data_IF_529976703388
#
_entry.id   IF_529976703388
#
_cell.length_a   1.000
_cell.length_b   1.000
_cell.length_c   1.000
_cell.angle_alpha   90.00
_cell.angle_beta   90.00
_cell.angle_gamma   90.00
#
_symmetry.space_group_name_H-M   'P 1'
#
loop_
_entity.id
_entity.type
_entity.pdbx_description
1 polymer ?
#
# COMPACT_ATOMS: atom_id res chain seq x y z
N UNK A 1 36.91 9.78 7.67
CA UNK A 1 37.35 8.35 6.49
C UNK A 1 36.29 7.69 5.98
N UNK A 2 35.26 8.25 4.43
CA UNK A 2 34.19 7.70 4.27
C UNK A 2 34.86 6.51 3.14
N UNK A 3 34.38 4.99 3.86
CA UNK A 3 34.75 4.02 3.15
C UNK A 3 33.60 3.61 1.99
N UNK A 4 33.76 4.62 0.69
CA UNK A 4 33.17 4.13 -0.25
C UNK A 4 33.53 2.22 -0.95
N UNK A 5 32.80 1.23 0.26
CA UNK A 5 33.65 -0.19 -0.76
C UNK A 5 31.93 -0.53 -0.95
N UNK A 6 32.29 -0.46 -2.08
CA UNK A 6 31.46 -1.92 -2.99
C UNK A 6 32.13 -3.27 -2.80
N UNK A 7 31.27 -3.61 -1.88
CA UNK A 7 31.96 -5.11 -1.55
C UNK A 7 30.66 -6.02 -2.12
N UNK A 8 31.33 -6.29 -3.64
CA UNK A 8 30.54 -7.38 -4.46
C UNK A 8 30.73 -8.73 -3.52
N UNK A 9 30.08 -9.01 -2.51
CA UNK A 9 29.75 -10.28 -2.29
C UNK A 9 29.83 -11.28 -3.51
N UNK A 10 31.00 -12.62 -3.08
CA UNK A 10 30.45 -13.81 -3.98
C UNK A 10 29.84 -14.08 -4.22
N UNK A 11 28.64 -13.91 -4.03
CA UNK A 11 26.89 -14.72 -4.27
C UNK A 11 26.49 -13.06 -5.32
N UNK A 12 26.73 -12.21 -5.87
CA UNK A 12 26.47 -11.42 -6.07
C UNK A 12 25.49 -10.86 -5.60
N UNK A 13 25.34 -10.16 -4.52
CA UNK A 13 24.02 -9.70 -3.46
C UNK A 13 25.03 -7.83 -3.55
N UNK A 14 24.12 -7.17 -3.89
CA UNK A 14 24.43 -6.10 -4.02
C UNK A 14 23.65 -5.07 -2.57
N UNK A 15 24.22 -4.18 -2.26
CA UNK A 15 23.36 -3.82 -0.48
C UNK A 15 23.30 -2.60 -0.84
N UNK A 16 22.60 -1.57 -0.41
CA UNK A 16 22.06 -0.41 -0.21
C UNK A 16 22.89 0.22 1.30
N UNK A 17 23.89 1.55 0.50
CA UNK A 17 24.30 1.89 1.77
C UNK A 17 23.36 2.35 3.25
N UNK A 18 24.21 2.44 4.20
CA UNK A 18 23.21 2.70 5.45
C UNK A 18 22.46 4.44 5.27
N UNK A 19 20.65 4.66 5.54
CA UNK A 19 20.56 5.72 5.27
C UNK A 19 19.97 6.44 6.37
N UNK A 20 20.96 6.40 8.00
CA UNK A 20 20.82 7.08 8.78
C UNK A 20 19.88 6.71 9.95
N UNK A 21 18.43 6.38 9.25
CA UNK A 21 17.62 5.76 10.54
C UNK A 21 16.70 3.97 9.45
N UNK A 22 16.11 3.51 10.32
CA UNK A 22 15.63 2.47 10.47
C UNK A 22 14.25 2.78 8.89
N UNK A 23 14.00 1.92 7.66
CA UNK A 23 13.07 1.87 7.09
C UNK A 23 12.04 1.66 8.09
N UNK A 24 10.81 2.37 7.65
CA UNK A 24 9.58 1.93 8.27
C UNK A 24 8.68 2.06 7.02
N UNK A 25 8.61 2.37 5.77
CA UNK A 25 7.65 2.04 4.33
C UNK A 25 8.57 2.58 3.43
N UNK A 26 8.40 1.78 2.24
CA UNK A 26 8.49 1.65 0.82
C UNK A 26 8.02 1.71 -0.28
N UNK A 27 7.96 2.77 -1.29
CA UNK A 27 7.46 2.47 -2.49
C UNK A 27 7.61 2.64 -3.74
N UNK A 28 7.65 2.38 -5.02
CA UNK A 28 7.96 2.36 -5.81
C UNK A 28 7.70 3.86 -6.63
N UNK A 29 8.76 4.71 -6.92
CA UNK A 29 8.75 6.07 -7.46
C UNK A 29 9.01 5.72 -8.96
N UNK A 30 8.03 6.34 -9.86
CA UNK A 30 8.35 5.44 -10.94
C UNK A 30 9.59 6.23 -11.96
N UNK A 31 10.46 5.73 -12.68
CA UNK A 31 10.94 6.55 -13.81
C UNK A 31 10.19 6.33 -15.31
N UNK A 32 9.72 7.37 -15.79
CA UNK A 32 9.53 7.52 -17.30
C UNK A 32 10.55 7.03 -17.53
N UNK A 33 9.81 6.46 -18.98
CA UNK A 33 10.17 5.26 -19.91
C UNK A 33 11.68 5.12 -20.16
N UNK A 34 12.68 6.46 -20.32
CA UNK A 34 13.85 6.06 -20.38
C UNK A 34 14.74 6.30 -19.05
N UNK A 35 14.32 6.46 -17.76
CA UNK A 35 15.22 6.89 -16.54
C UNK A 35 14.84 5.71 -15.68
N UNK A 36 16.46 5.30 -15.04
CA UNK A 36 16.37 4.21 -13.86
C UNK A 36 15.04 4.40 -12.92
N UNK A 37 14.60 2.91 -12.68
CA UNK A 37 13.16 3.03 -11.89
C UNK A 37 13.58 3.18 -10.34
N UNK A 38 13.10 4.52 -9.42
CA UNK A 38 13.58 4.67 -7.88
C UNK A 38 12.29 4.15 -7.13
N UNK A 39 12.95 3.82 -6.06
CA UNK A 39 12.32 3.70 -4.98
C UNK A 39 12.23 4.56 -3.64
N UNK A 40 11.30 5.03 -3.08
CA UNK A 40 11.11 5.69 -2.12
C UNK A 40 11.31 4.84 -1.11
N UNK A 41 12.21 5.46 0.38
CA UNK A 41 12.10 4.35 1.69
C UNK A 41 12.19 5.78 2.22
N UNK A 42 10.79 5.69 3.33
CA UNK A 42 10.63 6.69 4.77
C UNK A 42 11.28 6.21 6.09
N UNK A 43 11.79 6.70 6.25
CA UNK A 43 12.51 6.44 7.20
C UNK A 43 12.16 6.64 8.70
N UNK A 44 12.28 6.46 9.78
CA UNK A 44 11.94 6.85 10.84
C UNK A 44 12.09 8.18 11.57
N UNK A 45 12.97 8.68 10.83
CA UNK A 45 13.33 10.25 11.37
C UNK A 45 12.59 11.07 10.72
N UNK A 46 11.83 10.62 9.83
CA UNK A 46 10.14 11.17 9.03
C UNK A 46 11.00 11.49 8.10
N UNK A 47 12.40 11.52 6.91
CA UNK A 47 12.62 11.74 6.29
C UNK A 47 12.01 10.49 5.05
N UNK A 48 12.08 11.22 3.73
CA UNK A 48 12.18 10.17 2.52
C UNK A 48 13.35 10.44 1.29
N UNK A 49 13.59 9.01 1.63
CA UNK A 49 14.76 8.91 0.50
C UNK A 49 15.00 8.14 -0.83
N UNK A 50 15.06 8.50 -1.76
CA UNK A 50 14.85 8.19 -2.82
C UNK A 50 16.32 7.21 -3.11
N UNK A 51 15.98 5.49 -3.70
CA UNK A 51 17.21 5.01 -4.37
C UNK A 51 16.99 4.57 -5.64
N UNK A 52 17.76 4.81 -6.18
CA UNK A 52 18.07 4.01 -7.96
C UNK A 52 18.07 2.33 -7.90
N UNK A 53 17.17 1.95 -8.79
CA UNK A 53 17.17 0.82 -8.36
C UNK A 53 17.85 -0.55 -9.16
N UNK A 54 18.85 -0.12 -10.06
CA UNK A 54 20.22 -0.43 -10.54
C UNK A 54 21.48 -0.51 -9.83
N UNK A 55 21.99 0.54 -9.42
CA UNK A 55 23.05 1.74 -8.58
C UNK A 55 23.05 1.20 -6.99
N UNK A 56 21.52 1.29 -6.69
CA UNK A 56 20.98 0.89 -5.08
C UNK A 56 22.03 2.39 -3.87
N UNK A 57 22.10 3.84 -4.98
CA UNK A 57 22.80 4.74 -4.66
C UNK A 57 21.39 5.38 -4.09
N UNK A 58 21.58 5.92 -2.72
CA UNK A 58 20.68 7.22 -2.71
C UNK A 58 20.64 8.37 -3.65
N UNK A 59 19.91 9.21 -4.25
CA UNK A 59 19.87 10.02 -5.52
C UNK A 59 19.01 11.05 -4.56
N UNK A 60 18.32 11.10 -3.57
CA UNK A 60 17.70 12.19 -2.97
C UNK A 60 17.34 12.21 -1.20
N UNK A 61 17.09 13.10 -0.85
CA UNK A 61 16.44 13.18 0.13
C UNK A 61 15.93 14.24 0.56
N UNK A 62 14.42 13.79 0.89
CA UNK A 62 13.31 14.83 1.62
C UNK A 62 13.34 14.97 2.98
N UNK A 63 13.74 16.15 3.27
CA UNK A 63 13.47 16.50 4.55
C UNK A 63 12.58 17.48 5.20
N UNK A 64 11.79 18.22 4.18
CA UNK A 64 11.09 19.14 4.44
C UNK A 64 9.78 18.43 4.67
N UNK A 65 9.44 17.32 4.70
CA UNK A 65 8.59 16.22 5.16
C UNK A 65 7.39 17.01 6.50
N UNK A 66 6.27 17.34 6.42
CA UNK A 66 5.57 17.75 8.07
C UNK A 66 5.65 16.16 8.52
N UNK A 67 6.17 16.27 9.96
CA UNK A 67 6.46 15.13 10.75
C UNK A 67 5.22 15.53 12.13
N UNK A 68 4.55 14.15 12.45
CA UNK A 68 3.72 14.22 13.71
C UNK A 68 4.94 15.11 14.56
N UNK A 69 4.89 15.61 15.62
CA UNK A 69 5.58 16.15 16.90
C UNK A 69 5.33 15.31 17.53
N UNK A 70 4.11 14.57 18.22
CA UNK A 70 4.22 13.67 19.23
C UNK A 70 4.71 12.44 18.96
N UNK A 71 4.92 11.95 17.62
CA UNK A 71 5.76 10.73 17.64
C UNK A 71 7.25 10.73 17.28
N UNK A 72 7.65 12.18 16.85
CA UNK A 72 9.41 12.92 16.96
C UNK A 72 9.70 12.59 18.34
N UNK A 73 8.74 12.69 19.28
CA UNK A 73 9.43 12.45 21.16
C UNK A 73 9.17 10.87 21.66
N UNK A 74 8.67 10.17 20.64
CA UNK A 74 8.75 8.42 21.58
C UNK A 74 10.20 8.64 21.85
N UNK A 75 10.10 7.84 23.00
CA UNK A 75 11.64 7.51 23.62
C UNK A 75 12.34 6.43 22.64
N UNK A 76 13.54 6.32 22.17
CA UNK A 76 13.95 5.49 21.54
C UNK A 76 14.58 4.45 21.93
N UNK A 77 14.07 3.92 23.02
CA UNK A 77 13.72 2.54 24.00
C UNK A 77 12.51 1.87 23.46
N UNK A 78 11.51 1.65 22.93
CA UNK A 78 10.59 1.56 22.53
C UNK A 78 10.57 0.48 20.85
N UNK A 79 11.53 -0.37 21.49
CA UNK A 79 11.22 -1.50 20.41
C UNK A 79 9.28 -2.30 20.25
N UNK A 80 8.82 -1.24 20.42
CA UNK A 80 7.57 -0.83 20.36
C UNK A 80 7.38 -0.94 18.49
N UNK A 81 6.32 -1.63 17.88
CA UNK A 81 5.69 -2.33 16.87
C UNK A 81 5.73 -0.73 16.14
N UNK A 82 6.77 -0.90 15.27
CA UNK A 82 7.06 0.96 14.55
C UNK A 82 5.58 0.46 13.49
N UNK A 83 4.26 0.89 13.40
CA UNK A 83 3.54 0.46 12.74
C UNK A 83 3.42 1.36 11.30
N UNK A 84 3.49 0.41 10.77
CA UNK A 84 3.49 0.60 9.12
C UNK A 84 3.38 2.06 8.60
N UNK A 85 4.00 3.36 8.67
CA UNK A 85 2.78 4.68 8.03
C UNK A 85 2.80 4.45 6.64
N UNK A 86 1.82 5.04 6.14
CA UNK A 86 1.37 5.10 5.18
C UNK A 86 2.46 6.12 4.28
N UNK A 87 2.89 5.19 2.99
CA UNK A 87 3.73 5.98 1.89
C UNK A 87 2.61 5.60 0.39
N UNK A 88 2.87 6.44 -0.38
CA UNK A 88 1.87 5.69 -1.57
C UNK A 88 2.83 7.19 -2.24
N UNK A 89 2.97 6.54 -3.91
CA UNK A 89 3.15 7.93 -5.59
C UNK A 89 1.55 7.30 -6.22
N UNK A 90 1.15 8.80 -6.24
CA UNK A 90 0.66 8.88 -7.28
C UNK A 90 1.76 8.98 -8.71
N UNK A 91 1.74 7.80 -9.46
CA UNK A 91 2.82 7.97 -10.30
C UNK A 91 2.59 9.35 -11.58
N UNK A 92 1.16 9.38 -12.01
CA UNK A 92 0.82 9.96 -12.94
C UNK A 92 0.99 11.62 -12.60
N UNK A 93 0.63 11.94 -11.51
CA UNK A 93 0.83 13.29 -10.95
C UNK A 93 2.18 13.18 -10.12
N UNK A 94 3.01 12.42 -10.37
CA UNK A 94 4.46 12.66 -9.66
C UNK A 94 4.63 13.17 -8.25
N UNK A 95 2.98 12.69 -7.40
CA UNK A 95 2.92 13.05 -6.23
C UNK A 95 3.69 12.39 -5.55
N UNK A 96 4.37 12.16 -4.10
CA UNK A 96 4.55 11.30 -2.99
C UNK A 96 3.31 11.46 -2.07
N UNK A 97 3.01 10.74 -1.37
CA UNK A 97 1.54 10.82 -0.37
C UNK A 97 1.82 10.45 1.02
N UNK A 98 1.47 10.93 1.93
CA UNK A 98 2.46 10.84 3.20
C UNK A 98 1.74 10.79 4.96
N UNK A 99 1.23 10.83 5.46
CA UNK A 99 1.25 11.77 6.44
C UNK A 99 1.86 12.73 6.59
N UNK A 100 0.88 13.75 7.32
CA UNK A 100 1.18 14.85 7.61
C UNK A 100 1.34 14.81 8.95
N UNK A 101 1.79 16.52 9.30
CA UNK A 101 1.73 16.70 11.13
C UNK A 101 0.40 15.99 11.93
N UNK A 102 -0.34 16.00 11.47
CA UNK A 102 -1.76 15.19 12.09
C UNK A 102 -1.88 13.72 11.54
N UNK A 103 -2.10 12.75 12.34
CA UNK A 103 -2.33 11.68 11.62
C UNK A 103 -3.57 11.29 10.96
N UNK A 104 -4.75 11.91 10.80
CA UNK A 104 -5.54 11.90 9.90
C UNK A 104 -5.62 12.72 8.98
N UNK A 105 -4.65 13.24 8.55
CA UNK A 105 -4.69 14.21 7.63
C UNK A 105 -3.03 13.63 6.58
N UNK A 106 -3.06 13.53 5.52
CA UNK A 106 -2.20 12.94 4.10
C UNK A 106 -1.26 14.50 3.85
N UNK A 107 0.03 14.54 3.57
CA UNK A 107 0.25 15.62 2.99
C UNK A 107 0.45 14.92 1.19
N UNK A 108 0.54 15.60 0.23
CA UNK A 108 0.77 15.45 -0.94
C UNK A 108 2.50 16.38 -1.83
N UNK A 109 3.53 15.71 -1.88
CA UNK A 109 4.24 16.83 -2.29
C UNK A 109 5.08 15.85 -3.57
N UNK A 110 5.51 16.96 -4.32
CA UNK A 110 5.89 16.72 -5.78
C UNK A 110 6.87 16.14 -5.91
N UNK A 111 7.70 15.45 -6.15
CA UNK A 111 8.73 14.42 -6.13
C UNK A 111 9.87 15.39 -7.36
N UNK A 112 9.40 16.15 -8.08
CA UNK A 112 10.16 16.42 -8.75
C UNK A 112 11.10 17.87 -8.11
N UNK A 113 10.15 18.60 -7.82
CA UNK A 113 10.76 19.91 -7.09
C UNK A 113 10.88 19.83 -5.52
N UNK A 114 10.74 18.74 -4.78
CA UNK A 114 10.30 18.46 -3.32
C UNK A 114 9.74 19.39 -2.80
N UNK A 115 8.51 20.44 -3.80
CA UNK A 115 7.42 20.79 -2.84
C UNK A 115 6.67 20.18 -2.31
N UNK A 116 5.25 20.68 -1.02
CA UNK A 116 4.72 20.65 -0.54
C UNK A 116 3.99 21.06 -1.68
N UNK A 117 2.41 20.06 -1.99
CA UNK A 117 1.67 20.54 -2.94
C UNK A 117 0.37 21.07 -2.12
N UNK A 118 -0.20 20.34 -1.05
CA UNK A 118 -1.27 20.38 -0.38
C UNK A 118 -1.37 19.14 0.67
N UNK A 119 -2.18 19.22 1.67
CA UNK A 119 -2.63 18.82 3.06
C UNK A 119 -3.99 18.09 2.56
N UNK A 120 -4.65 17.18 2.52
CA UNK A 120 -5.71 16.48 2.93
C UNK A 120 -6.47 15.52 3.61
N UNK A 121 -7.23 16.40 4.34
CA UNK A 121 -7.91 15.80 5.79
C UNK A 121 -8.80 14.26 5.03
N UNK A 122 -8.39 13.01 5.93
CA UNK A 122 -8.92 12.00 5.55
C UNK A 122 -10.07 11.96 6.45
N UNK A 123 -9.68 12.19 7.79
CA UNK A 123 -10.75 11.95 8.81
C UNK A 123 -10.67 13.40 9.32
N UNK A 124 -12.00 13.74 10.06
CA UNK A 124 -11.98 14.93 10.94
C UNK A 124 -10.64 15.02 12.02
N UNK A 125 -9.97 16.14 12.33
CA UNK A 125 -8.94 16.31 13.01
C UNK A 125 -9.69 16.91 14.23
N UNK A 126 -10.56 17.83 14.13
CA UNK A 126 -11.08 18.53 15.58
C UNK A 126 -12.23 17.60 15.60
N UNK A 127 -12.44 17.15 17.08
CA UNK A 127 -13.04 16.71 18.21
C UNK A 127 -13.26 17.29 19.21
N UNK A 128 -14.26 18.17 19.56
CA UNK A 128 -14.54 18.61 20.94
C UNK A 128 -15.24 17.58 21.66
N UNK A 129 -14.07 16.87 22.57
CA UNK A 129 -14.90 16.31 24.01
C UNK A 129 -15.37 17.11 25.01
N UNK A 130 -15.87 16.50 25.45
CA UNK A 130 -16.36 16.61 27.29
C UNK A 130 -15.22 16.61 27.63
N UNK A 131 -15.32 17.86 29.44
CA UNK A 131 -14.15 18.13 29.80
C UNK A 131 -14.14 16.37 30.87
N UNK A 132 -14.65 15.57 30.95
CA UNK A 132 -15.28 14.67 31.97
C UNK A 132 -14.49 13.53 31.07
N UNK A 133 -14.60 13.18 29.70
CA UNK A 133 -14.45 12.29 28.89
C UNK A 133 -12.78 12.12 28.72
N UNK A 134 -12.06 10.69 28.89
CA UNK A 134 -10.97 10.75 28.31
C UNK A 134 -10.75 10.86 27.20
N UNK A 135 -9.75 11.37 27.19
CA UNK A 135 -8.58 11.88 25.78
C UNK A 135 -8.88 11.08 24.59
N UNK A 136 -9.85 10.94 23.67
CA UNK A 136 -9.94 10.49 22.45
C UNK A 136 -8.52 10.63 21.42
N UNK A 137 -8.08 9.16 21.58
CA UNK A 137 -6.83 9.18 20.51
C UNK A 137 -7.09 9.36 19.60
N UNK A 138 -6.24 10.08 18.41
CA UNK A 138 -6.82 10.94 16.87
C UNK A 138 -7.12 9.46 15.71
N UNK A 139 -8.06 9.78 15.22
CA UNK A 139 -7.65 8.55 13.89
C UNK A 139 -6.70 8.53 13.41
N UNK A 140 -6.00 7.48 13.32
CA UNK A 140 -5.06 7.77 12.07
C UNK A 140 -5.00 7.16 10.72
N UNK A 141 -4.55 7.64 9.98
CA UNK A 141 -4.80 6.62 8.41
C UNK A 141 -3.67 5.68 8.80
N UNK A 142 -4.27 4.67 8.39
CA UNK A 142 -2.70 3.60 7.92
C UNK A 142 -2.48 2.96 6.72
N UNK A 143 -3.50 3.04 5.99
CA UNK A 143 -2.98 3.40 4.24
C UNK A 143 -3.25 4.12 3.14
N UNK A 144 -2.80 4.27 2.34
CA UNK A 144 -2.72 4.73 1.00
C UNK A 144 -2.69 4.08 0.16
N UNK A 145 -3.54 4.13 -0.89
CA UNK A 145 -3.08 3.70 -2.20
C UNK A 145 -3.80 4.10 -3.23
N UNK A 146 -3.12 4.29 -4.94
CA UNK A 146 -3.44 4.84 -6.30
C UNK A 146 -4.10 3.62 -6.92
N UNK A 147 -5.16 4.03 -7.71
CA UNK A 147 -5.00 3.12 -8.67
C UNK A 147 -4.20 3.40 -10.10
N UNK A 148 -3.85 3.23 -10.78
CA UNK A 148 -3.43 3.17 -12.24
C UNK A 148 -3.97 4.16 -12.77
N UNK A 149 -3.19 5.08 -13.77
CA UNK A 149 -4.15 6.25 -14.40
C UNK A 149 -5.31 5.48 -15.58
N UNK A 150 -6.17 5.83 -15.76
CA UNK A 150 -6.83 5.52 -17.27
C UNK A 150 -5.72 6.44 -18.33
N UNK A 151 -6.31 5.68 -19.33
CA UNK A 151 -5.47 6.57 -20.61
C UNK A 151 -5.09 7.99 -20.87
N UNK A 152 -3.88 8.44 -20.88
CA UNK A 152 -4.12 9.92 -20.72
C UNK A 152 -4.58 10.67 -19.83
N UNK A 153 -4.36 10.23 -18.36
CA UNK A 153 -4.53 11.12 -17.11
C UNK A 153 -3.34 11.37 -16.53
N UNK A 154 -3.60 12.58 -16.05
CA UNK A 154 -2.24 12.93 -15.49
C UNK A 154 -2.68 12.89 -14.02
N UNK A 155 -3.39 12.26 -13.19
CA UNK A 155 -3.64 11.83 -12.05
C UNK A 155 -4.30 10.31 -11.78
N UNK A 156 -3.86 9.55 -11.18
CA UNK A 156 -4.93 7.90 -10.67
C UNK A 156 -6.31 9.08 -10.62
N UNK A 157 -7.10 8.23 -11.53
CA UNK A 157 -8.56 8.00 -11.17
C UNK A 157 -8.99 7.68 -10.08
N UNK A 158 -8.31 7.03 -8.92
CA UNK A 158 -8.85 6.54 -7.49
C UNK A 158 -7.65 6.38 -6.40
N UNK A 159 -7.96 6.75 -5.56
CA UNK A 159 -7.54 7.00 -4.11
C UNK A 159 -8.02 6.03 -3.15
N UNK A 160 -7.51 5.38 -2.59
CA UNK A 160 -8.03 4.33 -1.43
C UNK A 160 -7.56 4.98 -0.03
N UNK A 161 -8.08 4.47 0.66
CA UNK A 161 -7.49 5.10 2.33
C UNK A 161 -8.09 4.25 3.45
N UNK A 162 -7.31 3.64 4.38
CA UNK A 162 -7.62 3.30 5.11
C UNK A 162 -7.02 3.71 6.57
N UNK A 163 -8.74 4.28 7.19
CA UNK A 163 -8.27 5.02 8.75
C UNK A 163 -9.41 4.18 10.09
N UNK A 164 -8.39 4.45 11.07
CA UNK A 164 -9.25 4.27 12.25
C UNK A 164 -8.44 4.34 13.06
N UNK A 165 -9.08 4.15 14.10
CA UNK A 165 -8.68 4.24 16.27
C UNK A 165 -8.96 3.11 16.73
N UNK A 166 -8.41 2.66 17.60
CA UNK A 166 -8.69 1.68 18.68
C UNK A 166 -9.30 2.39 20.20
N UNK A 167 -10.55 1.55 19.98
CA UNK A 167 -11.01 1.70 20.97
C UNK A 167 -11.17 1.38 22.11
N UNK A 168 -11.15 2.50 22.91
CA UNK A 168 -11.02 2.43 24.48
C UNK A 168 -12.02 1.95 25.36
N UNK A 169 -13.07 3.24 25.97
CA UNK A 169 -14.18 2.88 26.34
C UNK A 169 -16.03 2.71 24.84
N UNK A 170 -15.09 2.67 23.48
CA UNK A 170 -16.44 2.98 22.47
C UNK A 170 -16.14 1.58 21.85
N UNK A 171 -16.61 1.89 20.75
CA UNK A 171 -16.12 0.52 19.77
C UNK A 171 -14.59 0.96 18.80
N UNK A 172 -13.87 -0.17 18.12
CA UNK A 172 -12.98 0.46 17.21
C UNK A 172 -13.44 1.00 16.25
N UNK A 173 -13.17 2.18 15.78
CA UNK A 173 -13.62 2.28 14.02
C UNK A 173 -12.57 2.18 13.43
N UNK A 174 -12.86 1.57 11.74
CA UNK A 174 -12.13 1.34 11.14
C UNK A 174 -13.32 1.76 9.55
N UNK A 175 -12.40 2.65 8.91
CA UNK A 175 -13.10 2.95 7.54
C UNK A 175 -12.17 2.85 6.34
N UNK A 176 -13.01 2.08 5.24
CA UNK A 176 -12.40 2.48 4.07
C UNK A 176 -12.95 3.05 3.51
N UNK A 177 -12.65 4.27 2.53
CA UNK A 177 -12.76 4.95 1.87
C UNK A 177 -11.91 5.38 0.40
N UNK A 178 -13.18 5.32 -0.33
CA UNK A 178 -12.51 5.57 -2.09
C UNK A 178 -12.59 6.90 -2.17
N UNK A 179 -11.57 7.62 -2.98
CA UNK A 179 -11.70 8.86 -3.02
C UNK A 179 -11.66 9.30 -4.72
N UNK A 180 -12.58 9.85 -5.61
CA UNK A 180 -12.28 9.46 -6.62
C UNK A 180 -11.66 11.43 -7.44
N UNK A 181 -10.75 11.49 -8.23
CA UNK A 181 -10.21 12.56 -8.72
C UNK A 181 -11.14 13.54 -8.87
N UNK A 182 -11.17 14.61 -8.76
CA UNK A 182 -12.07 15.89 -9.40
C UNK A 182 -11.19 16.83 -10.28
N UNK A 183 -11.56 16.95 -11.74
CA UNK A 183 -10.51 17.60 -12.38
C UNK A 183 -11.37 18.80 -12.30
N UNK A 184 -12.21 19.52 -11.72
CA UNK A 184 -12.55 21.08 -11.58
C UNK A 184 -11.85 21.78 -10.55
N UNK A 185 -11.75 20.71 -8.76
CA UNK A 185 -11.48 21.41 -7.58
C UNK A 185 -9.97 21.08 -7.66
N UNK A 186 -9.41 20.07 -8.66
CA UNK A 186 -8.11 19.76 -8.70
C UNK A 186 -7.79 19.01 -7.36
N UNK A 187 -8.91 18.13 -6.84
CA UNK A 187 -8.50 17.07 -5.38
C UNK A 187 -9.32 15.90 -5.73
N UNK A 188 -8.73 15.31 -4.59
CA UNK A 188 -9.52 13.90 -4.22
C UNK A 188 -10.58 14.21 -3.86
N UNK A 189 -11.82 13.99 -4.24
CA UNK A 189 -13.35 14.14 -3.80
C UNK A 189 -13.72 12.51 -2.88
N UNK A 190 -14.22 12.84 -1.75
CA UNK A 190 -15.16 11.34 -1.14
C UNK A 190 -16.05 10.86 -1.84
N UNK A 191 -15.70 9.52 -2.83
CA UNK A 191 -16.72 9.13 -3.15
C UNK A 191 -17.82 8.00 -2.00
N UNK A 192 -16.90 7.39 -1.65
CA UNK A 192 -17.36 6.05 -0.84
C UNK A 192 -16.61 5.96 0.31
N UNK A 193 -17.80 6.26 1.31
CA UNK A 193 -17.25 5.38 2.87
C UNK A 193 -17.84 4.02 2.91
N UNK A 194 -16.80 3.13 3.82
CA UNK A 194 -17.25 1.76 3.88
C UNK A 194 -17.13 1.50 5.42
N UNK A 195 -17.69 1.49 6.02
CA UNK A 195 -17.58 1.07 8.31
C UNK A 195 -17.31 0.19 7.94
N UNK A 196 -16.24 -0.40 8.90
CA UNK A 196 -16.03 -2.11 9.62
C UNK A 196 -15.75 -2.67 7.57
N UNK A 197 -15.17 -2.41 6.91
CA UNK A 197 -14.49 -3.51 5.55
C UNK A 197 -14.40 -4.70 6.26
N UNK A 198 -13.82 -4.96 7.36
CA UNK A 198 -13.47 -6.01 7.75
C UNK A 198 -13.45 -5.95 9.80
N UNK A 199 -13.97 -7.21 10.38
CA UNK A 199 -14.23 -6.72 11.61
C UNK A 199 -12.91 -7.45 12.45
N UNK A 200 -11.88 -7.32 11.97
CA UNK A 200 -10.40 -7.50 12.64
C UNK A 200 -9.21 -6.62 12.62
N UNK A 201 -9.68 -5.77 11.72
CA UNK A 201 -8.61 -4.85 11.10
C UNK A 201 -8.63 -4.97 9.63
N UNK A 202 -7.87 -4.25 8.74
CA UNK A 202 -6.77 -4.25 7.34
C UNK A 202 -6.25 -4.88 7.80
N UNK A 203 -5.31 -5.66 6.87
CA UNK A 203 -4.21 -5.97 6.80
C UNK A 203 -3.02 -5.49 5.23
N UNK A 204 -3.86 -5.56 4.30
CA UNK A 204 -3.58 -5.07 3.36
C UNK A 204 -4.77 -4.43 2.46
N UNK A 205 -4.18 -3.38 1.08
CA UNK A 205 -5.10 -2.85 0.33
C UNK A 205 -4.45 -3.04 -0.83
N UNK A 206 -4.96 -2.87 -2.45
CA UNK A 206 -4.58 -2.76 -3.42
C UNK A 206 -5.66 -2.27 -4.41
N UNK A 207 -5.28 -1.82 -5.55
CA UNK A 207 -5.90 -1.92 -6.81
C UNK A 207 -5.71 -2.64 -7.54
N UNK A 208 -5.94 -3.35 -8.49
CA UNK A 208 -6.06 -4.00 -9.76
C UNK A 208 -4.98 -3.41 -10.87
N UNK A 209 -4.34 -3.50 -11.55
CA UNK A 209 -4.02 -2.73 -12.85
C UNK A 209 -5.40 -2.62 -13.73
N UNK A 210 -4.71 -1.61 -14.40
CA UNK A 210 -6.10 -1.53 -15.76
C UNK A 210 -6.78 -2.08 -16.34
N UNK A 211 -7.74 -3.04 -15.72
CA UNK A 211 -8.56 -4.26 -16.48
C UNK A 211 -9.22 -3.66 -17.80
N UNK A 212 -9.71 -2.72 -18.34
CA UNK A 212 -10.79 -2.23 -19.08
C UNK A 212 -10.48 -1.09 -19.22
N UNK A 213 -11.08 -0.26 -20.46
CA UNK A 213 -11.12 1.10 -21.00
C UNK A 213 -12.06 1.54 -20.43
N UNK A 214 -13.35 1.28 -20.10
CA UNK A 214 -14.84 1.10 -19.19
C UNK A 214 -14.37 1.62 -17.82
N UNK A 215 -14.69 3.37 -17.24
CA UNK A 215 -14.45 3.81 -16.29
C UNK A 215 -14.75 2.59 -14.89
N UNK A 216 -16.04 2.13 -15.42
CA UNK A 216 -16.97 1.42 -14.43
C UNK A 216 -16.60 0.06 -14.06
N UNK A 217 -15.37 -0.46 -15.48
CA UNK A 217 -14.62 -1.82 -15.10
C UNK A 217 -13.43 -1.77 -15.40
N UNK A 218 -12.74 -0.03 -15.21
CA UNK A 218 -11.26 -0.13 -15.43
C UNK A 218 -10.59 -1.06 -14.14
N UNK A 219 -10.75 -0.51 -12.54
CA UNK A 219 -10.31 -1.12 -11.46
C UNK A 219 -11.79 -2.34 -10.96
N UNK A 220 -11.09 -3.09 -9.89
CA UNK A 220 -10.94 -3.55 -8.80
C UNK A 220 -9.91 -3.22 -7.71
N UNK A 221 -10.69 -3.52 -6.61
CA UNK A 221 -10.09 -3.42 -5.31
C UNK A 221 -10.35 -4.69 -4.38
N UNK A 222 -8.85 -4.79 -3.79
CA UNK A 222 -8.70 -6.38 -3.26
C UNK A 222 -8.55 -5.75 -1.87
N UNK A 223 -9.33 -6.52 -0.94
CA UNK A 223 -8.52 -5.85 0.70
C UNK A 223 -8.46 -7.36 1.49
N UNK A 224 -7.36 -7.71 2.65
CA UNK A 224 -7.55 -8.35 3.03
C UNK A 224 -7.38 -7.96 4.64
N UNK A 225 -7.91 -9.00 5.85
CA UNK A 225 -8.14 -8.35 6.94
C UNK A 225 -7.96 -9.63 8.35
N UNK A 226 -7.56 -9.11 9.08
CA UNK A 226 -7.45 -9.97 10.26
C UNK A 226 -8.80 -11.14 10.74
N UNK A 227 -9.79 -10.86 10.10
CA UNK A 227 -11.07 -11.80 10.00
C UNK A 227 -10.90 -13.02 9.20
N UNK A 228 -9.38 -13.42 8.56
CA UNK A 228 -9.35 -14.57 7.54
C UNK A 228 -9.86 -13.86 6.15
N UNK A 229 -10.56 -12.97 6.12
CA UNK A 229 -11.22 -13.00 4.81
C UNK A 229 -10.41 -11.79 3.53
N UNK A 230 -10.18 -12.50 2.47
CA UNK A 230 -10.22 -11.07 1.39
C UNK A 230 -11.63 -10.63 0.33
N UNK A 231 -11.56 -9.74 0.15
CA UNK A 231 -12.53 -8.85 0.01
C UNK A 231 -12.21 -8.07 -1.17
N UNK A 232 -12.98 -8.17 -2.38
CA UNK A 232 -13.00 -7.74 -3.74
C UNK A 232 -14.11 -6.58 -4.01
N UNK A 233 -13.55 -5.47 -4.55
CA UNK A 233 -14.79 -4.38 -4.50
C UNK A 233 -14.79 -3.84 -6.00
N UNK A 234 -15.32 -3.63 -6.72
CA UNK A 234 -15.77 -2.87 -7.74
C UNK A 234 -16.84 -1.48 -7.74
N UNK A 235 -16.39 -0.79 -8.78
CA UNK A 235 -17.96 0.18 -8.68
C UNK A 235 -19.43 -0.74 -9.95
N UNK A 236 -20.46 0.24 -8.76
CA UNK A 236 -21.58 0.20 -9.34
C UNK A 236 -22.01 1.35 -9.74
N UNK A 237 -23.36 1.48 -10.57
CA UNK A 237 -23.85 2.75 -10.81
C UNK A 237 -25.56 2.38 -10.66
N UNK A 238 -25.93 3.62 -10.07
CA UNK A 238 -27.31 3.64 -9.34
C UNK A 238 -27.82 4.99 -10.19
N UNK A 239 -29.29 4.61 -11.30
CA UNK A 239 -29.79 5.37 -11.23
C UNK A 239 -30.67 6.16 -10.24
N UNK A 240 -30.35 7.46 -10.39
CA UNK A 240 -30.99 8.53 -9.78
C UNK A 240 -32.37 9.27 -10.53
N UNK A 241 -33.91 9.51 -9.28
CA UNK A 241 -34.69 10.43 -9.86
C UNK A 241 -33.86 11.64 -10.99
N UNK A 242 -34.46 11.97 -12.53
CA UNK A 242 -33.92 12.98 -12.84
C UNK A 242 -32.83 12.67 -13.96
N UNK A 243 -32.83 11.25 -14.45
CA UNK A 243 -31.33 10.98 -14.92
C UNK A 243 -29.64 11.22 -14.72
N UNK A 244 -29.52 11.70 -13.62
CA UNK A 244 -28.94 11.81 -12.94
C UNK A 244 -28.07 10.07 -12.56
N UNK A 245 -26.77 9.58 -13.03
CA UNK A 245 -26.26 8.13 -12.56
C UNK A 245 -25.23 8.98 -11.39
N UNK A 246 -25.34 8.38 -10.47
CA UNK A 246 -24.35 7.64 -9.16
C UNK A 246 -23.53 6.78 -9.38
N UNK A 247 -22.20 6.93 -9.04
CA UNK A 247 -21.16 5.84 -9.24
C UNK A 247 -20.44 5.60 -7.81
N UNK A 248 -20.54 4.05 -6.99
CA UNK A 248 -20.06 3.88 -5.66
C UNK A 248 -19.67 2.51 -5.98
N UNK A 249 -18.50 2.87 -4.86
CA UNK A 249 -17.87 1.18 -4.68
C UNK A 249 -18.83 0.47 -3.89
N UNK A 250 -18.90 -1.11 -3.97
CA UNK A 250 -19.31 -1.78 -3.56
C UNK A 250 -18.75 -3.10 -3.25
N UNK A 251 -19.23 -4.12 -2.46
CA UNK A 251 -18.26 -5.43 -2.08
C UNK A 251 -18.86 -6.56 -3.36
N UNK A 252 -17.71 -6.62 -3.95
CA UNK A 252 -18.48 -7.77 -5.14
C UNK A 252 -18.28 -9.60 -4.85
N UNK A 253 -17.04 -9.41 -3.49
CA UNK A 253 -16.63 -10.45 -3.30
C UNK A 253 -16.33 -10.96 -2.14
N UNK A 254 -16.53 -11.73 -1.47
CA UNK A 254 -15.99 -12.33 -0.13
C UNK A 254 -15.24 -13.33 0.26
N UNK A 255 -14.08 -14.06 -0.32
CA UNK A 255 -13.65 -15.47 0.49
C UNK A 255 -12.36 -15.47 1.08
N UNK A 256 -12.23 -16.85 1.71
CA UNK A 256 -11.18 -17.44 2.88
C UNK A 256 -10.63 -18.54 1.81
N UNK A 257 -9.18 -18.64 2.53
CA UNK A 257 -8.72 -20.51 2.80
C UNK A 257 -8.32 -20.84 3.70
N UNK A 258 -9.21 -21.78 3.81
CA UNK A 258 -8.92 -22.18 5.36
C UNK A 258 -9.42 -21.56 6.70
N UNK A 259 -8.80 -21.72 7.37
CA UNK A 259 -7.89 -20.34 8.67
C UNK A 259 -7.44 -20.39 8.59
N UNK A 260 -6.40 -19.56 7.95
CA UNK A 260 -5.30 -18.69 7.75
C UNK A 260 -5.89 -17.57 7.24
N UNK A 261 -4.82 -16.81 7.86
CA UNK A 261 -4.59 -15.26 8.21
C UNK A 261 -3.98 -14.51 7.07
N UNK A 262 -5.07 -13.86 6.27
CA UNK A 262 -4.64 -13.45 4.57
C UNK A 262 -3.48 -11.89 5.52
N UNK A 263 -2.41 -11.82 4.59
CA UNK A 263 -1.21 -10.53 5.20
C UNK A 263 -1.24 -9.64 3.73
N UNK A 264 -1.11 -10.29 3.32
CA UNK A 264 -0.51 -9.22 1.80
C UNK A 264 -1.72 -9.67 0.66
N UNK A 265 -1.90 -8.71 -0.37
CA UNK A 265 -2.57 -9.23 -1.80
C UNK A 265 -1.54 -8.07 -2.71
N UNK A 266 -1.65 -9.35 -3.61
CA UNK A 266 -0.36 -8.35 -5.15
C UNK A 266 -1.51 -9.21 -6.56
N UNK A 267 -1.56 -8.43 -7.30
CA UNK A 267 -2.03 -8.40 -8.38
C UNK A 267 -0.76 -8.72 -9.73
N UNK A 268 -1.23 -9.50 -10.39
CA UNK A 268 -0.65 -9.89 -11.29
C UNK A 268 -0.45 -8.57 -12.36
N UNK A 269 -0.13 -8.40 -12.95
CA UNK A 269 0.55 -6.78 -13.91
C UNK A 269 -0.71 -6.40 -14.76
N UNK A 270 -1.17 -7.91 -15.77
CA UNK A 270 -1.94 -8.10 -16.65
C UNK A 270 -3.57 -8.68 -15.94
N UNK A 271 -3.92 -8.13 -15.03
CA UNK A 271 -5.16 -8.26 -13.80
C UNK A 271 -5.28 -9.79 -14.21
N UNK A 272 -5.16 -10.83 -14.75
CA UNK A 272 -5.13 -12.23 -14.52
C UNK A 272 -5.24 -13.57 -13.28
N UNK A 273 -4.64 -12.87 -12.46
CA UNK A 273 -4.21 -13.44 -11.07
C UNK A 273 -4.39 -12.44 -9.95
N UNK A 274 -4.63 -12.64 -8.54
CA UNK A 274 -4.82 -12.46 -7.44
C UNK A 274 -3.52 -13.44 -6.63
N UNK A 275 -2.95 -12.77 -5.81
CA UNK A 275 -1.59 -13.73 -5.21
C UNK A 275 -2.27 -13.10 -3.91
N UNK A 276 -2.34 -14.37 -2.88
CA UNK A 276 -2.65 -13.54 -1.28
C UNK A 276 -1.54 -14.65 -0.71
N UNK A 277 -1.03 -13.81 0.20
CA UNK A 277 0.15 -14.41 0.94
C UNK A 277 -0.46 -14.31 2.26
N UNK A 278 -0.69 -15.73 3.30
CA UNK A 278 -1.38 -16.47 4.10
C UNK A 278 -0.20 -17.34 4.51
N UNK A 279 -0.50 -17.39 6.08
CA UNK A 279 0.14 -18.33 6.78
C UNK A 279 1.45 -19.30 6.24
N UNK A 280 1.42 -20.53 5.64
CA UNK A 280 2.53 -21.06 4.93
C UNK A 280 2.41 -21.33 3.49
N UNK A 281 1.18 -20.17 2.78
CA UNK A 281 1.24 -20.36 1.47
C UNK A 281 1.07 -18.58 0.75
N UNK A 282 1.03 -18.87 -0.67
CA UNK A 282 0.64 -18.18 -1.29
C UNK A 282 -0.16 -19.04 -2.34
N UNK A 283 -1.57 -18.27 -2.08
CA UNK A 283 -2.46 -18.97 -3.04
C UNK A 283 -2.81 -17.81 -4.14
N UNK A 284 -3.14 -18.52 -5.17
CA UNK A 284 -3.03 -17.96 -6.66
C UNK A 284 -4.70 -18.09 -7.32
N UNK A 285 -5.85 -16.85 -7.27
CA UNK A 285 -7.38 -17.01 -7.33
C UNK A 285 -7.09 -15.91 -8.45
N UNK A 286 -8.02 -16.44 -9.35
CA UNK A 286 -8.76 -15.68 -10.60
C UNK A 286 -9.84 -14.82 -10.11
N UNK A 287 -9.03 -13.61 -10.32
CA UNK A 287 -10.22 -12.39 -9.22
C UNK A 287 -11.52 -12.58 -10.11
N UNK A 288 -11.79 -12.94 -11.61
CA UNK A 288 -12.86 -13.16 -11.78
C UNK A 288 -13.72 -14.23 -11.61
N UNK A 289 -13.44 -15.43 -11.58
CA UNK A 289 -14.32 -16.53 -11.54
C UNK A 289 -14.18 -16.89 -9.78
N UNK A 290 -13.32 -16.26 -8.72
CA UNK A 290 -12.98 -16.64 -7.91
C UNK A 290 -12.77 -18.00 -7.42
N UNK A 291 -12.11 -18.60 -8.38
CA UNK A 291 -11.47 -20.24 -8.31
C UNK A 291 -9.76 -20.11 -7.75
N UNK A 292 -9.52 -20.78 -6.97
CA UNK A 292 -8.20 -20.76 -6.73
C UNK A 292 -7.42 -21.71 -7.74
N UNK A 293 -6.57 -21.10 -8.71
CA UNK A 293 -6.19 -21.70 -9.41
C UNK A 293 -4.21 -22.35 -9.36
N UNK A 294 -3.64 -22.09 -8.41
CA UNK A 294 -2.76 -22.44 -7.55
C UNK A 294 -2.25 -22.57 -5.93
N UNK A 295 -1.69 -23.21 -5.52
CA UNK A 295 -0.98 -23.32 -4.12
C UNK A 295 0.30 -22.97 -3.79
N UNK A 296 1.06 -22.05 -3.68
CA UNK A 296 2.35 -22.60 -3.62
C UNK A 296 2.74 -22.26 -2.17
N UNK A 297 3.84 -23.22 -1.93
CA UNK A 297 3.88 -23.96 -0.54
C UNK A 297 6.01 -24.00 -0.82
N UNK A 298 6.65 -23.80 0.12
CA UNK A 298 7.95 -24.39 0.41
C UNK A 298 8.32 -24.38 1.79
N UNK A 299 8.88 -25.63 2.07
CA UNK A 299 9.54 -25.77 3.51
C UNK A 299 9.87 -24.39 4.25
N UNK A 300 10.63 -24.15 3.37
CA UNK A 300 11.79 -22.43 3.62
C UNK A 300 10.91 -21.36 4.50
N UNK A 301 9.74 -21.47 3.98
CA UNK A 301 9.04 -20.23 4.92
C UNK A 301 8.07 -20.84 5.97
N UNK A 302 7.76 -20.30 7.16
CA UNK A 302 6.99 -20.96 7.91
C UNK A 302 5.78 -19.81 8.29
N UNK A 303 5.99 -18.48 7.74
CA UNK A 303 4.87 -17.54 7.41
C UNK A 303 4.81 -16.59 6.48
N UNK A 304 4.32 -16.33 5.71
CA UNK A 304 4.09 -15.62 4.67
C UNK A 304 3.75 -14.18 4.78
N UNK A 305 4.49 -13.09 4.96
CA UNK A 305 3.78 -11.82 5.25
C UNK A 305 4.10 -11.36 3.95
N UNK A 306 4.48 -11.23 2.81
CA UNK A 306 3.92 -10.15 1.92
C UNK A 306 4.59 -11.40 0.54
N UNK A 307 3.96 -10.60 -0.85
CA UNK A 307 4.09 -11.30 -1.81
C UNK A 307 3.73 -10.52 -3.29
N UNK A 308 4.69 -10.74 -3.80
CA UNK A 308 4.24 -9.47 -5.37
C UNK A 308 5.35 -10.25 -6.68
N UNK A 309 4.02 -9.92 -7.90
CA UNK A 309 4.52 -10.64 -9.23
C UNK A 309 5.97 -9.60 -9.62
N UNK A 310 6.83 -10.29 -10.32
CA UNK A 310 8.08 -9.64 -10.73
C UNK A 310 8.50 -10.52 -12.00
N UNK A 311 9.51 -9.92 -12.53
CA UNK A 311 9.74 -10.11 -13.52
C UNK A 311 9.00 -9.55 -14.82
N UNK A 312 9.13 -9.60 -15.97
CA UNK A 312 8.23 -9.34 -17.37
C UNK A 312 7.25 -10.39 -17.06
N UNK A 313 5.95 -9.43 -17.24
CA UNK A 313 4.80 -9.84 -17.46
C UNK A 313 4.18 -10.77 -16.06
N UNK A 314 5.20 -10.59 -15.27
CA UNK A 314 4.64 -11.18 -13.64
C UNK A 314 5.17 -12.55 -13.65
N UNK A 315 5.68 -12.99 -14.77
CA UNK A 315 6.03 -14.22 -14.27
C UNK A 315 6.64 -15.29 -13.26
N UNK A 316 7.46 -14.16 -12.66
CA UNK A 316 7.79 -15.06 -11.28
C UNK A 316 6.61 -14.45 -9.89
N UNK A 317 7.04 -14.75 -8.67
CA UNK A 317 6.32 -14.17 -7.98
C UNK A 317 7.16 -14.47 -6.90
N UNK A 318 7.33 -13.74 -5.93
CA UNK A 318 8.57 -13.34 -4.75
C UNK A 318 7.65 -13.28 -3.63
N UNK A 319 8.41 -14.30 -2.63
CA UNK A 319 7.63 -13.98 -1.51
C UNK A 319 7.96 -13.47 0.14
N UNK A 320 8.17 -13.37 1.04
CA UNK A 320 8.98 -13.24 1.97
C UNK A 320 8.43 -13.67 3.30
N UNK A 321 8.84 -14.05 3.92
CA UNK A 321 7.92 -14.57 5.46
C UNK A 321 8.91 -14.88 6.23
N UNK A 322 8.56 -15.61 7.50
CA UNK A 322 9.20 -16.22 8.70
C UNK A 322 9.83 -17.33 8.19
N UNK A 323 11.66 -17.89 9.02
CA UNK A 323 12.01 -16.26 9.10
C UNK A 323 12.50 -15.90 8.03
N UNK A 324 13.10 -14.76 7.71
CA UNK A 324 13.23 -13.63 7.19
C UNK A 324 14.13 -14.17 6.22
N UNK A 325 12.92 -14.86 4.86
CA UNK A 325 13.45 -15.11 3.98
C UNK A 325 12.62 -14.99 2.73
N UNK A 326 13.70 -14.69 1.46
CA UNK A 326 12.80 -14.56 0.37
C UNK A 326 12.97 -15.66 -0.14
N UNK A 327 12.15 -15.76 -1.33
CA UNK A 327 11.73 -17.17 -2.19
C UNK A 327 11.07 -16.65 -3.76
N UNK A 328 11.34 -17.02 -4.95
CA UNK A 328 10.95 -16.49 -5.80
C UNK A 328 10.68 -17.70 -6.80
N UNK A 329 9.17 -17.88 -7.16
CA UNK A 329 8.57 -19.18 -7.84
C UNK A 329 8.85 -18.42 -9.22
N UNK A 330 8.94 -19.16 -10.10
CA UNK A 330 8.67 -19.13 -11.65
C UNK A 330 7.11 -19.97 -11.11
N UNK A 331 6.11 -18.83 -12.10
CA UNK A 331 4.76 -19.43 -12.36
C UNK A 331 4.00 -20.78 -13.27
N UNK A 332 4.49 -20.70 -14.16
CA UNK A 332 4.66 -21.68 -15.20
C UNK A 332 5.02 -22.94 -14.52
N UNK A 333 6.25 -23.39 -14.01
CA UNK A 333 6.51 -24.40 -13.66
C UNK A 333 6.19 -24.79 -12.54
N UNK A 334 6.09 -24.10 -11.80
CA UNK A 334 4.93 -23.75 -10.10
C UNK A 334 6.47 -24.29 -9.16
N UNK A 335 7.59 -23.90 -9.23
CA UNK A 335 8.59 -24.43 -8.75
C UNK A 335 9.63 -22.92 -8.11
N UNK A 336 9.68 -23.63 -6.84
CA UNK A 336 11.22 -22.24 -6.59
C UNK A 336 12.31 -22.27 -7.24
N UNK A 337 12.62 -21.00 -8.02
CA UNK A 337 13.92 -20.48 -8.91
C UNK A 337 15.00 -19.97 -8.30
N UNK A 338 14.59 -19.53 -7.05
CA UNK A 338 15.76 -19.01 -6.29
C UNK A 338 15.19 -18.12 -5.07
N UNK A 339 16.02 -18.54 -4.16
CA UNK A 339 15.62 -18.33 -2.65
C UNK A 339 16.95 -17.94 -1.78
N UNK A 340 16.54 -17.08 -0.94
CA UNK A 340 17.85 -16.54 -0.18
C UNK A 340 17.56 -15.94 1.53
N UNK A 341 18.41 -15.98 2.31
CA UNK A 341 17.71 -15.86 3.94
C UNK A 341 19.00 -15.27 4.39
N UNK A 342 18.46 -14.06 5.19
CA UNK A 342 19.73 -13.53 6.28
C UNK A 342 20.56 -14.22 6.99
#
# INVERSE_FOLDING_TARGET
KMHSGTAAGSDGREFVPRLGAPIVSLAVASGYENTEQEYVARLADGSAVFVASLSLKPTRVFSTIKCDAMRAIAPENTHANVSPQPLAADLAAGHLVLLSGHPSTVQFVDMATQSHVHDMEIAPSNRVSRPDEAILTPITVCNVVFSAPLRDAMHAEWMATIDGREGGSFTTELSLKLWQWDSRSKTYVLNTRIDHPHNKGVTCVRFSPCLSEDPLNAFLLATTGGDGQVKTWRIASRSLKGARTEHFWLCRSSFSYRESLPHHVAWAPDGSLLAVAQGLFVTLWDPQTLVMQARLATPELKDVHTCDFCGRKGRYLAAMGSPSRLVIWDLVSQSVVWSVSD
#
